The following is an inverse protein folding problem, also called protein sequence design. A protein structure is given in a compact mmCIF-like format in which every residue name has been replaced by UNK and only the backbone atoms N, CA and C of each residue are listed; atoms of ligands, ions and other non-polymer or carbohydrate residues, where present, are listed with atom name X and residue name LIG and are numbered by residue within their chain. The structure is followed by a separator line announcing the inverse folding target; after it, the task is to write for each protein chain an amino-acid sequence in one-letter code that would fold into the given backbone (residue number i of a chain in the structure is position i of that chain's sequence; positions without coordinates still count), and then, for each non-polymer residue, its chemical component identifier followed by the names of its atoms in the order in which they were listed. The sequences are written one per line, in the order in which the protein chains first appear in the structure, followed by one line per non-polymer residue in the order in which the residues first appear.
data_IF_351634419548
#
_entry.id   IF_351634419548
#
_cell.length_a   1.000
_cell.length_b   1.000
_cell.length_c   1.000
_cell.angle_alpha   90.00
_cell.angle_beta   90.00
_cell.angle_gamma   90.00
#
_symmetry.space_group_name_H-M   'P 1'
#
loop_
_entity.id
_entity.type
_entity.pdbx_description
1 polymer ?
#
# COMPACT_ATOMS: atom_id res chain seq x y z
N UNK A 1 65.56 -40.11 -5.43
CA UNK A 1 64.79 -39.68 -4.62
C UNK A 1 63.92 -38.39 -5.65
N UNK A 2 62.77 -39.26 -6.02
CA UNK A 2 61.88 -38.14 -7.22
C UNK A 2 61.16 -36.90 -6.61
N UNK A 3 61.77 -35.77 -6.92
CA UNK A 3 61.31 -34.80 -6.75
C UNK A 3 59.52 -34.80 -7.70
N UNK A 4 58.18 -35.03 -6.92
CA UNK A 4 57.06 -35.10 -7.43
C UNK A 4 56.80 -33.50 -7.93
N UNK A 5 56.95 -33.13 -9.32
CA UNK A 5 56.00 -31.76 -9.51
C UNK A 5 54.45 -31.67 -9.26
N UNK A 6 54.61 -30.47 -9.01
CA UNK A 6 53.02 -29.96 -8.29
C UNK A 6 52.44 -29.14 -9.02
N UNK A 7 51.37 -29.91 -9.53
CA UNK A 7 50.45 -29.59 -10.59
C UNK A 7 49.87 -28.70 -10.40
N UNK A 8 49.83 -27.48 -10.93
CA UNK A 8 48.81 -26.13 -10.85
C UNK A 8 47.55 -26.44 -11.18
N UNK A 9 46.65 -26.06 -10.16
CA UNK A 9 45.56 -26.02 -10.39
C UNK A 9 45.28 -24.97 -11.03
N UNK A 10 44.51 -24.88 -12.05
CA UNK A 10 44.10 -23.85 -13.49
C UNK A 10 42.90 -23.12 -12.40
N UNK A 11 42.81 -21.90 -13.12
CA UNK A 11 42.42 -21.05 -12.30
C UNK A 11 41.08 -21.15 -13.14
N UNK A 12 39.76 -21.24 -12.32
CA UNK A 12 38.62 -21.16 -13.09
C UNK A 12 38.40 -19.74 -13.89
N UNK A 13 37.87 -20.01 -15.18
CA UNK A 13 37.95 -18.56 -15.76
C UNK A 13 36.83 -18.09 -15.45
N UNK A 14 36.65 -16.99 -14.58
CA UNK A 14 35.35 -16.52 -13.92
C UNK A 14 34.71 -15.70 -15.96
N UNK A 15 33.58 -16.30 -15.79
CA UNK A 15 32.60 -16.17 -17.41
C UNK A 15 31.44 -15.08 -17.30
N UNK A 16 32.43 -14.53 -16.05
CA UNK A 16 31.06 -12.77 -16.19
C UNK A 16 32.29 -11.86 -16.63
N UNK A 17 32.23 -12.06 -18.11
CA UNK A 17 32.86 -10.45 -18.97
C UNK A 17 32.26 -9.78 -18.98
N UNK A 18 33.42 -8.58 -18.21
CA UNK A 18 32.46 -7.10 -18.32
C UNK A 18 32.46 -6.65 -19.16
N UNK A 19 32.64 -7.36 -20.60
CA UNK A 19 32.92 -6.85 -21.65
C UNK A 19 30.90 -6.85 -22.56
N UNK A 20 30.60 -7.96 -21.68
CA UNK A 20 29.03 -8.16 -22.16
C UNK A 20 27.70 -7.12 -21.18
N UNK A 21 28.71 -6.52 -20.20
CA UNK A 21 27.54 -5.37 -19.77
C UNK A 21 27.56 -4.34 -20.46
N UNK A 22 26.35 -4.25 -21.05
CA UNK A 22 25.53 -3.22 -21.88
C UNK A 22 26.19 -1.27 -20.69
N UNK A 23 27.25 -0.83 -21.56
CA UNK A 23 26.95 0.16 -21.20
C UNK A 23 25.73 0.73 -20.51
N UNK A 24 26.16 1.23 -18.81
CA UNK A 24 24.12 1.78 -18.50
C UNK A 24 24.06 2.90 -19.05
N UNK A 25 22.89 2.89 -19.73
CA UNK A 25 22.09 4.28 -20.55
C UNK A 25 22.13 5.40 -19.38
N UNK A 26 22.41 6.47 -19.54
CA UNK A 26 22.92 7.08 -18.30
C UNK A 26 21.15 7.88 -18.15
N UNK A 27 20.91 7.29 -17.41
CA UNK A 27 19.56 7.56 -16.67
C UNK A 27 19.98 8.86 -16.25
N UNK A 28 19.46 10.01 -16.66
CA UNK A 28 19.22 10.97 -15.97
C UNK A 28 18.40 11.02 -15.42
N UNK A 29 18.53 11.48 -14.10
CA UNK A 29 17.73 10.95 -12.52
C UNK A 29 16.79 12.38 -12.70
N UNK A 30 15.31 12.67 -13.49
CA UNK A 30 14.22 13.26 -13.21
C UNK A 30 14.55 13.08 -11.48
N UNK A 31 14.36 14.40 -11.15
CA UNK A 31 14.14 14.78 -9.89
C UNK A 31 12.41 14.54 -9.26
N UNK A 32 12.71 13.15 -8.43
CA UNK A 32 10.91 12.50 -7.98
C UNK A 32 9.83 13.45 -7.59
N UNK A 33 10.97 14.43 -6.63
CA UNK A 33 10.14 15.66 -6.19
C UNK A 33 9.42 16.36 -6.89
N UNK A 34 9.37 16.79 -7.73
CA UNK A 34 8.21 17.39 -8.80
C UNK A 34 7.25 16.73 -9.27
N UNK A 35 7.26 15.93 -9.27
CA UNK A 35 5.72 15.00 -9.54
C UNK A 35 5.10 14.47 -8.08
N UNK A 36 5.53 14.88 -7.22
CA UNK A 36 4.63 14.45 -5.58
C UNK A 36 3.76 15.64 -5.00
N UNK A 37 2.35 15.27 -5.06
CA UNK A 37 1.85 16.20 -4.58
C UNK A 37 1.52 16.21 -2.99
N UNK A 38 1.89 17.75 -2.60
CA UNK A 38 1.99 18.09 -0.88
C UNK A 38 1.12 17.94 -0.45
N UNK A 39 0.04 17.31 0.16
CA UNK A 39 -0.97 17.30 1.48
C UNK A 39 -0.71 18.26 2.42
N UNK A 40 0.61 18.30 3.10
CA UNK A 40 0.54 19.37 3.92
C UNK A 40 2.33 20.01 4.15
N UNK A 41 2.29 21.14 4.94
CA UNK A 41 3.61 21.76 4.71
C UNK A 41 3.73 21.78 6.26
N UNK A 42 4.78 22.09 6.91
CA UNK A 42 5.71 22.23 8.35
C UNK A 42 6.86 22.73 7.93
N UNK A 43 6.62 23.73 9.01
CA UNK A 43 7.67 24.58 9.00
C UNK A 43 8.53 24.23 10.23
N UNK A 44 9.93 23.61 9.83
CA UNK A 44 10.64 23.18 11.22
C UNK A 44 12.08 24.65 11.50
N UNK A 45 11.56 24.95 12.80
CA UNK A 45 12.15 25.81 13.33
C UNK A 45 14.16 25.91 13.90
N UNK A 46 14.89 26.13 13.80
CA UNK A 46 15.77 26.15 14.26
C UNK A 46 16.14 27.23 15.79
N UNK A 47 16.28 26.34 16.77
CA UNK A 47 16.07 26.70 18.30
C UNK A 47 17.01 27.47 18.45
N UNK A 48 16.27 28.60 18.90
CA UNK A 48 16.91 30.23 18.78
C UNK A 48 18.40 30.12 19.96
N UNK A 49 18.21 29.67 20.83
CA UNK A 49 19.10 29.16 21.58
C UNK A 49 20.47 28.65 21.11
N UNK A 50 20.39 27.86 19.83
CA UNK A 50 21.70 27.33 19.08
C UNK A 50 22.44 27.76 18.49
N UNK A 51 21.61 29.77 18.10
CA UNK A 51 21.91 30.36 16.89
C UNK A 51 23.01 31.33 17.69
N UNK A 52 23.95 31.45 16.64
CA UNK A 52 24.86 32.39 17.11
C UNK A 52 24.47 33.84 16.99
N UNK A 53 24.76 34.58 17.69
CA UNK A 53 24.64 35.67 17.92
C UNK A 53 24.41 36.92 16.16
N UNK A 54 24.98 36.83 15.37
CA UNK A 54 25.53 37.60 14.18
C UNK A 54 24.42 36.49 13.35
N UNK A 55 24.11 35.42 13.67
CA UNK A 55 23.48 34.55 12.39
C UNK A 55 21.93 35.08 11.75
N UNK A 56 22.29 34.87 10.79
CA UNK A 56 21.17 35.75 9.71
C UNK A 56 20.36 34.58 9.04
N UNK A 57 19.05 35.25 9.26
CA UNK A 57 17.81 34.25 8.60
C UNK A 57 18.08 34.16 6.87
N UNK A 58 18.26 33.32 6.00
CA UNK A 58 18.40 33.40 4.52
C UNK A 58 17.51 32.57 4.23
N UNK A 59 16.53 31.94 4.52
CA UNK A 59 14.95 31.68 4.10
C UNK A 59 14.89 30.41 4.45
N UNK A 60 14.14 29.32 3.39
CA UNK A 60 14.08 28.11 3.97
C UNK A 60 14.70 26.80 2.84
N UNK A 61 15.02 25.76 3.00
CA UNK A 61 15.58 24.69 2.40
C UNK A 61 14.23 23.84 2.52
N UNK A 62 14.09 23.39 0.72
CA UNK A 62 12.86 22.43 0.90
C UNK A 62 13.41 21.30 0.99
N UNK A 63 12.71 20.18 2.12
CA UNK A 63 12.73 18.56 2.17
C UNK A 63 11.15 17.96 1.61
N UNK A 64 11.12 17.39 0.55
CA UNK A 64 10.00 16.06 0.79
C UNK A 64 10.04 15.18 0.82
N UNK A 65 9.36 14.74 2.20
CA UNK A 65 9.20 13.10 2.75
C UNK A 65 7.93 12.75 2.42
N UNK A 66 8.28 11.78 1.84
CA UNK A 66 6.94 10.64 1.84
C UNK A 66 6.97 9.51 3.06
N UNK A 67 5.56 10.17 3.56
CA UNK A 67 5.23 9.21 5.06
C UNK A 67 3.88 8.70 4.24
N UNK A 68 3.54 7.40 5.13
CA UNK A 68 2.18 6.90 5.09
C UNK A 68 1.72 7.19 6.96
N UNK A 69 0.18 7.22 6.70
CA UNK A 69 -0.96 7.38 7.88
C UNK A 69 -1.43 6.41 7.56
N UNK A 70 -2.05 5.00 8.17
CA UNK A 70 -2.99 4.34 8.83
C UNK A 70 -3.85 4.61 9.54
N UNK A 71 -4.65 5.15 9.52
CA UNK A 71 -6.20 4.99 10.27
C UNK A 71 -7.07 4.70 9.83
N UNK A 72 -8.03 3.81 11.09
CA UNK A 72 -10.00 3.71 10.71
C UNK A 72 -10.79 5.13 10.47
N UNK A 73 -11.29 4.87 9.68
CA UNK A 73 -12.10 5.94 8.88
C UNK A 73 -13.54 5.13 9.54
N UNK A 74 -14.57 5.63 10.97
CA UNK A 74 -15.35 5.19 11.36
C UNK A 74 -16.68 6.33 10.99
N UNK A 75 -17.88 5.79 9.84
CA UNK A 75 -18.51 6.70 9.42
C UNK A 75 -19.66 6.22 10.04
N UNK A 76 -20.66 7.34 10.93
CA UNK A 76 -22.19 6.88 11.56
C UNK A 76 -22.35 7.86 10.08
N UNK A 77 -23.41 6.45 9.67
CA UNK A 77 -24.65 6.51 8.56
C UNK A 77 -25.68 7.15 9.04
N UNK A 78 -27.06 8.03 9.21
CA UNK A 78 -27.82 8.65 9.59
C UNK A 78 -28.93 8.44 8.57
N UNK A 79 -29.62 6.91 8.80
CA UNK A 79 -30.52 6.98 7.73
C UNK A 79 -32.18 7.67 7.96
N UNK A 80 -32.22 7.75 6.99
CA UNK A 80 -33.81 8.73 6.68
C UNK A 80 -34.92 7.33 7.32
N UNK A 81 -35.73 7.57 7.77
CA UNK A 81 -36.51 6.64 8.37
C UNK A 81 -38.16 6.91 8.22
N UNK A 82 -39.01 6.81 7.35
CA UNK A 82 -40.33 7.04 6.82
C UNK A 82 -41.57 6.37 7.52
N UNK A 83 -42.55 6.44 7.84
CA UNK A 83 -43.72 5.69 8.10
C UNK A 83 -45.00 6.06 7.50
N UNK A 84 -46.20 5.33 6.44
CA UNK A 84 -46.65 5.72 5.73
C UNK A 84 -47.92 5.01 6.64
N UNK A 85 -48.86 5.20 7.11
CA UNK A 85 -50.33 5.13 8.14
C UNK A 85 -51.34 4.46 6.82
N UNK A 86 -51.09 4.44 6.19
CA UNK A 86 -52.10 4.22 4.92
C UNK A 86 -51.58 3.23 4.48
N UNK A 87 -50.63 2.53 3.88
CA UNK A 87 -49.45 1.30 3.82
C UNK A 87 -49.59 0.16 5.10
N UNK A 88 -49.37 0.60 6.21
CA UNK A 88 -49.06 0.78 7.63
C UNK A 88 -46.80 0.43 7.50
N UNK A 89 -46.20 0.51 6.61
CA UNK A 89 -45.24 0.06 6.26
C UNK A 89 -44.36 1.09 6.54
N UNK A 90 -43.08 1.16 6.98
CA UNK A 90 -42.04 1.66 7.39
C UNK A 90 -41.02 1.45 6.10
N UNK A 91 -40.32 2.47 5.84
CA UNK A 91 -39.22 2.67 4.60
C UNK A 91 -38.20 3.38 5.27
N UNK A 92 -37.21 2.74 4.60
CA UNK A 92 -35.74 3.06 5.35
C UNK A 92 -34.87 3.25 4.27
N UNK A 93 -33.76 4.63 4.22
CA UNK A 93 -33.46 5.22 3.37
C UNK A 93 -31.92 3.57 2.88
N UNK A 94 -31.89 3.37 2.04
CA UNK A 94 -30.88 1.92 2.18
C UNK A 94 -29.38 3.38 2.41
N UNK A 95 -28.03 2.04 2.86
CA UNK A 95 -27.17 2.65 2.84
C UNK A 95 -26.17 2.47 1.21
N UNK A 96 -25.37 3.82 1.24
CA UNK A 96 -24.59 3.41 0.01
C UNK A 96 -23.78 2.60 -0.57
N UNK A 97 -23.76 1.89 -1.87
CA UNK A 97 -23.31 0.97 -2.25
C UNK A 97 -21.84 0.70 -1.86
N UNK A 98 -21.60 -0.39 -1.26
CA UNK A 98 -20.25 -1.02 -0.62
C UNK A 98 -19.96 -1.19 0.99
N UNK A 99 -21.12 -0.39 1.25
CA UNK A 99 -21.35 -0.67 2.68
C UNK A 99 -22.32 -1.21 3.34
N UNK A 100 -22.32 -2.54 2.88
CA UNK A 100 -23.15 -3.75 3.49
C UNK A 100 -22.85 -3.82 4.72
N UNK A 101 -23.03 -3.85 6.13
CA UNK A 101 -22.68 -4.47 6.93
C UNK A 101 -21.76 -3.64 7.96
N UNK A 102 -21.15 -4.13 8.98
CA UNK A 102 -19.90 -3.44 9.61
C UNK A 102 -18.54 -2.78 8.86
N UNK A 103 -18.15 -2.96 8.21
CA UNK A 103 -17.00 -3.14 7.38
C UNK A 103 -17.44 -2.56 5.69
N UNK A 104 -16.77 -1.11 5.84
CA UNK A 104 -17.22 -0.69 4.02
C UNK A 104 -15.66 -1.51 3.37
N UNK A 105 -15.59 -0.45 1.80
CA UNK A 105 -14.87 -1.01 0.90
C UNK A 105 -13.40 -1.16 1.02
N UNK A 106 -12.97 0.28 1.74
CA UNK A 106 -11.59 0.25 1.55
C UNK A 106 -10.90 -0.87 2.45
N UNK A 107 -12.20 -0.89 3.67
CA UNK A 107 -11.02 -2.35 4.45
C UNK A 107 -11.04 -3.76 3.98
N UNK A 108 -12.28 -3.85 3.12
CA UNK A 108 -12.18 -5.35 2.59
C UNK A 108 -11.18 -5.22 1.27
N UNK A 109 -10.94 -4.32 0.74
CA UNK A 109 -10.01 -4.03 -0.06
C UNK A 109 -8.60 -4.15 0.21
N UNK A 110 -8.81 -3.53 1.57
CA UNK A 110 -6.81 -3.95 2.34
C UNK A 110 -6.89 -5.23 2.77
N UNK A 111 -7.75 -6.11 3.25
CA UNK A 111 -7.65 -7.25 3.91
C UNK A 111 -7.21 -8.44 2.37
N UNK A 112 -7.70 -8.11 1.46
CA UNK A 112 -7.62 -8.93 -0.35
C UNK A 112 -6.35 -8.52 -0.23
N UNK A 113 -5.76 -7.24 -0.20
CA UNK A 113 -4.20 -6.83 -0.67
C UNK A 113 -3.35 -7.98 -0.06
N UNK A 114 -3.78 -7.86 1.23
CA UNK A 114 -2.61 -7.89 2.46
C UNK A 114 -2.56 -9.80 2.26
N UNK A 115 -4.07 -10.49 2.10
CA UNK A 115 -3.83 -11.72 1.72
C UNK A 115 -3.36 -12.20 0.17
N UNK A 116 -4.06 -11.90 -0.76
CA UNK A 116 -3.30 -12.66 -2.10
C UNK A 116 -2.51 -11.81 -2.92
N UNK A 117 -2.04 -9.99 -2.18
CA UNK A 117 -0.78 -9.55 -2.63
C UNK A 117 0.67 -9.84 -2.19
N UNK A 118 0.31 -9.90 -0.60
CA UNK A 118 0.97 -9.82 0.44
C UNK A 118 1.34 -11.26 1.46
N UNK A 119 0.42 -12.21 0.80
CA UNK A 119 0.58 -13.75 1.23
C UNK A 119 0.37 -13.67 2.71
N UNK A 120 -0.02 -12.79 3.07
CA UNK A 120 -0.25 -12.63 4.99
C UNK A 120 -1.24 -13.88 5.04
N UNK A 121 -1.01 -14.15 6.24
CA UNK A 121 -1.71 -15.07 6.93
C UNK A 121 -3.15 -14.36 7.56
N UNK A 122 -4.66 -15.12 7.81
CA UNK A 122 -5.37 -14.79 8.52
C UNK A 122 -4.82 -14.31 9.76
N UNK A 123 -4.55 -14.84 10.49
CA UNK A 123 -4.00 -14.56 11.59
C UNK A 123 -3.14 -12.97 11.57
N UNK A 124 -2.38 -13.01 11.28
CA UNK A 124 -1.33 -12.16 10.90
C UNK A 124 -2.55 -10.76 10.37
N UNK A 125 -3.22 -10.78 9.27
CA UNK A 125 -4.03 -9.80 9.35
C UNK A 125 -4.94 -9.02 10.18
N UNK A 126 -5.62 -10.28 11.24
CA UNK A 126 -6.43 -9.51 12.12
C UNK A 126 -5.30 -8.81 13.59
N UNK A 127 -4.21 -9.36 13.51
CA UNK A 127 -3.17 -8.86 14.19
C UNK A 127 -2.99 -7.33 14.10
N UNK A 128 -2.59 -7.06 12.68
CA UNK A 128 -2.09 -5.94 12.09
C UNK A 128 -3.57 -4.56 11.83
N UNK A 129 -4.86 -5.61 11.55
CA UNK A 129 -5.88 -4.42 11.84
C UNK A 129 -6.39 -3.75 13.38
N UNK A 130 -6.24 -5.05 14.58
CA UNK A 130 -6.26 -4.72 15.79
C UNK A 130 -5.22 -3.68 16.17
N UNK A 131 -4.09 -3.55 15.19
CA UNK A 131 -2.84 -2.68 15.80
C UNK A 131 -3.45 -1.32 15.30
N UNK A 132 -3.57 -1.02 14.20
CA UNK A 132 -4.46 0.00 13.80
C UNK A 132 -6.01 0.53 14.30
N UNK A 133 -6.50 -0.48 15.36
CA UNK A 133 -7.80 -0.03 16.10
C UNK A 133 -8.72 -0.33 15.28
N UNK A 134 -8.78 -1.93 14.26
CA UNK A 134 -9.83 -2.57 14.08
C UNK A 134 -10.29 -3.62 14.55
N UNK A 135 -11.26 -3.28 14.70
CA UNK A 135 -11.48 -5.27 15.54
C UNK A 135 -12.71 -6.05 14.67
N UNK A 136 -11.95 -7.19 14.48
CA UNK A 136 -12.68 -8.13 13.50
C UNK A 136 -12.73 -9.58 13.88
N UNK A 137 -13.87 -10.38 13.94
CA UNK A 137 -13.22 -11.86 14.43
C UNK A 137 -12.93 -12.93 13.15
N UNK A 138 -12.58 -13.86 13.85
CA UNK A 138 -12.15 -14.38 12.31
C UNK A 138 -12.92 -15.21 11.73
N UNK A 139 -13.88 -15.28 12.00
CA UNK A 139 -15.06 -15.86 11.41
C UNK A 139 -15.85 -14.88 9.88
N UNK A 140 -15.77 -13.54 10.27
CA UNK A 140 -15.77 -12.47 9.24
C UNK A 140 -14.80 -12.64 8.60
N UNK A 141 -13.66 -12.79 8.86
CA UNK A 141 -12.59 -12.74 7.89
C UNK A 141 -12.34 -13.67 6.98
N UNK A 142 -12.68 -15.21 7.53
CA UNK A 142 -12.42 -16.29 6.73
C UNK A 142 -13.82 -16.22 5.86
N UNK A 143 -15.20 -15.84 6.29
CA UNK A 143 -16.36 -15.56 5.13
C UNK A 143 -15.78 -14.57 4.21
N UNK A 144 -15.19 -13.28 4.20
CA UNK A 144 -14.74 -12.56 3.21
C UNK A 144 -13.92 -13.22 1.89
N UNK A 145 -12.71 -13.77 2.66
CA UNK A 145 -11.52 -14.34 1.73
C UNK A 145 -11.95 -15.83 1.19
N UNK A 146 -12.99 -16.68 1.30
CA UNK A 146 -13.24 -17.94 0.93
C UNK A 146 -14.98 -17.30 0.03
N UNK A 147 -15.84 -16.79 0.58
CA UNK A 147 -17.21 -16.93 0.18
C UNK A 147 -17.74 -15.99 -0.90
N UNK A 148 -16.55 -15.19 -0.63
CA UNK A 148 -17.10 -14.14 -2.04
C UNK A 148 -16.10 -13.87 -3.03
N UNK A 149 -15.40 -15.43 -3.59
CA UNK A 149 -14.71 -15.05 -4.27
C UNK A 149 -15.12 -14.29 -6.03
N UNK A 150 -16.69 -14.20 -6.31
CA UNK A 150 -17.47 -14.39 -7.19
C UNK A 150 -17.25 -12.86 -7.67
N UNK A 151 -17.59 -11.60 -6.73
CA UNK A 151 -17.36 -10.25 -7.11
C UNK A 151 -15.96 -10.02 -7.75
N UNK A 152 -14.78 -10.73 -7.08
CA UNK A 152 -13.53 -10.47 -7.36
C UNK A 152 -12.62 -10.87 -8.77
N UNK A 153 -13.44 -12.64 -9.10
CA UNK A 153 -13.06 -13.02 -10.25
C UNK A 153 -14.25 -12.52 -11.67
N UNK A 154 -15.22 -11.51 -10.85
CA UNK A 154 -15.69 -10.88 -12.04
C UNK A 154 -15.11 -9.79 -12.61
N UNK A 155 -14.53 -9.07 -11.59
CA UNK A 155 -13.27 -7.95 -12.00
C UNK A 155 -11.99 -8.29 -12.56
N UNK A 156 -11.66 -9.40 -11.87
CA UNK A 156 -10.64 -10.23 -12.47
C UNK A 156 -10.40 -10.56 -13.90
N UNK A 157 -12.00 -11.29 -14.46
CA UNK A 157 -11.91 -11.30 -15.64
C UNK A 157 -12.09 -9.83 -16.54
N UNK A 158 -12.80 -9.46 -16.18
CA UNK A 158 -12.64 -7.98 -16.79
C UNK A 158 -11.76 -7.06 -17.12
N UNK A 159 -10.46 -7.26 -16.08
CA UNK A 159 -9.12 -6.72 -16.51
C UNK A 159 -8.66 -7.41 -17.25
N UNK A 160 -8.52 -8.88 -17.21
CA UNK A 160 -7.84 -9.99 -18.00
C UNK A 160 -8.51 -9.64 -19.34
N UNK A 161 -9.80 -9.44 -20.07
CA UNK A 161 -10.42 -9.94 -21.25
C UNK A 161 -10.02 -8.11 -21.32
N UNK A 162 -10.09 -7.12 -20.67
CA UNK A 162 -9.27 -6.00 -21.14
C UNK A 162 -8.33 -5.60 -21.82
N UNK A 163 -7.16 -6.32 -20.75
CA UNK A 163 -5.38 -6.41 -21.30
C UNK A 163 -5.44 -7.46 -22.82
N UNK A 164 -6.37 -8.49 -22.79
CA UNK A 164 -5.61 -9.14 -23.76
C UNK A 164 -6.43 -8.49 -25.26
N UNK A 165 -7.27 -8.04 -25.05
CA UNK A 165 -7.83 -6.78 -25.87
C UNK A 165 -7.01 -6.03 -26.53
N UNK A 166 -6.42 -5.33 -25.61
CA UNK A 166 -5.14 -4.04 -25.80
C UNK A 166 -3.42 -4.65 -26.61
N UNK A 167 -3.35 -5.47 -27.14
CA UNK A 167 -2.48 -6.41 -27.50
C UNK A 167 -2.27 -6.34 -29.04
#
# INVERSE_FOLDING_TARGET
PDIKANKKKGLKKDHSSEKERKTAKEHSKKSKNNSIKIDREEIVVYPQEKLPADAQFKGYEEAVVQDILLKPDNILFRKQKYYSPQTAKTYLAPLPTGYEGEFGPGIKALIMSLYYGGNMTQSKIREFLENIGISMSAGYLSNLLIKNPEVFLSEYEEVYTEGLGSS
#
